data_IF_797955647004
#
_entry.id   IF_797955647004
#
_cell.length_a   1.000
_cell.length_b   1.000
_cell.length_c   1.000
_cell.angle_alpha   90.00
_cell.angle_beta   90.00
_cell.angle_gamma   90.00
#
_symmetry.space_group_name_H-M   'P 1'
#
loop_
_entity.id
_entity.type
_entity.pdbx_description
1 polymer ?
#
# COMPACT_ATOMS: atom_id res chain seq x y z
N UNK A 1 -9.52 15.07 -11.74
CA UNK A 1 -9.89 14.27 -10.65
C UNK A 1 -8.48 14.60 -9.45
N UNK A 2 -9.77 14.76 -8.31
CA UNK A 2 -8.94 14.57 -7.06
C UNK A 2 -9.67 13.19 -6.43
N UNK A 3 -8.12 11.95 -6.74
CA UNK A 3 -9.08 11.05 -5.80
C UNK A 3 -8.39 11.24 -4.53
N UNK A 4 -9.93 10.11 -3.66
CA UNK A 4 -9.20 10.21 -1.94
C UNK A 4 -8.65 8.89 -1.76
N UNK A 5 -7.69 8.84 -0.43
CA UNK A 5 -7.25 7.57 -0.33
C UNK A 5 -8.69 7.07 0.96
N UNK A 6 -8.27 6.15 0.57
CA UNK A 6 -9.01 5.32 2.34
C UNK A 6 -7.74 3.89 2.45
N UNK A 7 -8.14 3.55 3.66
CA UNK A 7 -7.52 2.26 3.74
C UNK A 7 -8.37 1.32 4.40
N UNK A 8 -8.43 -0.21 3.97
CA UNK A 8 -9.40 -1.09 4.48
C UNK A 8 -8.97 -1.33 6.00
N UNK A 9 -9.53 -1.69 6.67
CA UNK A 9 -9.62 -1.60 7.82
C UNK A 9 -8.53 -2.73 8.34
N UNK A 10 -8.13 -3.60 7.80
CA UNK A 10 -7.08 -4.76 7.69
C UNK A 10 -5.56 -4.08 7.48
N UNK A 11 -5.64 -3.37 6.59
CA UNK A 11 -4.55 -2.96 5.85
C UNK A 11 -4.25 -1.58 6.19
N UNK A 12 -4.92 -1.13 7.12
CA UNK A 12 -4.65 0.19 8.42
C UNK A 12 -3.98 -0.17 9.64
N UNK A 13 -4.36 -2.12 10.12
CA UNK A 13 -3.50 -2.78 11.33
C UNK A 13 -2.06 -2.92 10.83
N UNK A 14 -2.23 -3.16 9.48
CA UNK A 14 -0.78 -3.62 8.89
C UNK A 14 -0.13 -2.65 8.80
N UNK A 15 -0.44 -1.23 8.53
CA UNK A 15 0.32 0.42 8.59
C UNK A 15 0.98 0.61 9.96
N UNK A 16 0.23 0.39 10.70
CA UNK A 16 0.72 0.73 12.38
C UNK A 16 1.55 -0.11 12.98
N UNK A 17 1.02 -1.39 12.50
CA UNK A 17 2.03 -2.47 12.98
C UNK A 17 3.57 -2.56 12.44
N UNK A 18 3.42 -2.14 11.02
CA UNK A 18 4.85 -1.95 10.54
C UNK A 18 5.62 -0.60 11.05
N UNK A 19 5.00 0.34 11.62
CA UNK A 19 5.61 1.59 11.75
C UNK A 19 5.75 1.26 13.60
N UNK A 20 5.28 0.73 14.19
CA UNK A 20 5.45 -0.22 15.52
C UNK A 20 6.89 -0.58 15.48
N UNK A 21 6.74 -1.63 14.81
CA UNK A 21 8.26 -2.94 14.27
C UNK A 21 9.07 -1.89 13.81
N UNK A 22 9.12 -1.31 13.36
CA UNK A 22 10.32 -0.53 12.71
C UNK A 22 11.03 0.57 13.91
N UNK A 23 10.09 1.51 14.73
CA UNK A 23 10.30 2.00 15.46
C UNK A 23 10.64 1.50 16.93
N UNK A 24 10.90 -0.20 17.16
CA UNK A 24 11.19 -0.54 18.40
C UNK A 24 12.86 -1.18 18.04
N UNK A 25 12.63 -0.70 17.27
CA UNK A 25 14.38 -1.24 16.22
C UNK A 25 15.14 -0.05 16.21
N UNK A 26 14.76 0.87 15.76
CA UNK A 26 15.65 2.12 15.46
C UNK A 26 14.73 3.14 15.93
N UNK A 27 14.56 4.16 16.74
CA UNK A 27 13.61 5.27 16.85
C UNK A 27 14.22 6.03 15.60
N UNK A 28 12.88 6.51 15.41
CA UNK A 28 12.50 7.32 13.96
C UNK A 28 12.79 6.39 12.70
N UNK A 29 12.79 5.17 12.78
CA UNK A 29 12.93 4.10 11.59
C UNK A 29 11.43 4.38 11.28
N UNK A 30 10.07 3.84 12.02
CA UNK A 30 8.91 3.95 12.35
C UNK A 30 7.89 5.16 11.00
N UNK A 31 8.85 6.44 11.88
CA UNK A 31 8.05 8.00 11.18
C UNK A 31 8.82 7.60 9.58
N UNK A 32 10.08 7.05 9.40
CA UNK A 32 10.74 6.67 8.00
C UNK A 32 9.88 6.28 7.15
N UNK A 33 9.27 4.91 7.76
CA UNK A 33 8.50 4.18 7.08
C UNK A 33 6.89 4.68 6.51
N UNK A 34 6.49 5.49 7.45
CA UNK A 34 5.23 6.40 7.61
C UNK A 34 5.63 7.36 6.20
N UNK A 35 6.07 8.41 6.59
CA UNK A 35 6.88 9.10 5.23
C UNK A 35 7.45 8.21 3.65
N UNK A 36 7.33 6.97 3.41
CA UNK A 36 7.55 6.25 2.31
C UNK A 36 6.53 6.07 2.02
N UNK A 37 5.53 5.62 2.99
CA UNK A 37 4.00 4.62 2.62
C UNK A 37 3.37 6.36 1.95
N UNK A 38 3.43 7.30 2.33
CA UNK A 38 2.61 8.99 2.29
C UNK A 38 2.79 8.87 1.01
N UNK A 39 4.68 8.81 1.08
CA UNK A 39 4.96 9.48 -0.70
C UNK A 39 4.62 8.53 -1.80
N UNK A 40 4.84 6.73 -1.56
CA UNK A 40 4.05 6.28 -2.30
C UNK A 40 2.45 6.25 -2.61
N UNK A 41 1.71 6.67 -1.47
CA UNK A 41 0.29 7.19 -1.97
C UNK A 41 0.11 8.20 -2.68
N UNK A 42 1.08 9.56 -2.56
CA UNK A 42 0.89 11.01 -3.42
C UNK A 42 1.49 10.57 -5.15
N UNK A 43 2.28 9.73 -4.81
CA UNK A 43 2.35 9.19 -6.44
C UNK A 43 1.17 8.22 -6.61
N UNK A 44 0.89 7.29 -6.32
CA UNK A 44 -0.54 6.46 -7.27
C UNK A 44 -1.62 7.77 -7.35
N UNK A 45 -1.73 8.60 -6.37
CA UNK A 45 -2.87 9.57 -6.47
C UNK A 45 -2.43 10.28 -7.66
N UNK A 46 -1.21 10.90 -7.89
CA UNK A 46 -1.04 12.03 -8.79
C UNK A 46 -0.75 11.20 -10.47
N UNK A 47 -0.17 9.63 -10.48
CA UNK A 47 -0.15 9.03 -11.21
C UNK A 47 -0.63 7.66 -11.22
N UNK A 48 -2.23 7.43 -11.38
CA UNK A 48 -2.55 6.14 -11.07
C UNK A 48 -2.27 4.84 -12.27
N UNK A 49 -2.13 5.76 -13.32
CA UNK A 49 -1.82 4.56 -14.47
C UNK A 49 -0.48 3.95 -14.42
N UNK A 50 0.03 4.50 -13.79
CA UNK A 50 2.06 4.12 -13.70
C UNK A 50 2.18 3.07 -13.08
N UNK A 51 1.12 2.89 -11.65
CA UNK A 51 1.25 1.93 -10.45
C UNK A 51 1.49 0.57 -11.27
N UNK A 52 2.03 -0.42 -11.48
CA UNK A 52 2.18 -1.51 -12.31
C UNK A 52 0.71 -2.38 -11.60
N UNK A 53 0.04 -3.40 -12.11
CA UNK A 53 -1.26 -4.08 -11.86
C UNK A 53 -0.16 -5.23 -11.51
N UNK A 54 -0.97 -6.16 -10.33
CA UNK A 54 -0.52 -6.92 -9.77
C UNK A 54 -0.13 -8.06 -10.81
N UNK A 55 0.72 -8.79 -10.76
CA UNK A 55 0.64 -10.17 -11.43
C UNK A 55 -0.51 -11.15 -11.25
N UNK A 56 -0.95 -11.14 -13.38
CA UNK A 56 -1.98 -12.30 -12.98
C UNK A 56 -3.67 -11.75 -12.60
N UNK A 57 -3.48 -10.15 -12.12
CA UNK A 57 -4.57 -9.72 -12.02
C UNK A 57 -5.29 -9.27 -13.30
N UNK A 58 -7.02 -9.52 -13.44
CA UNK A 58 -7.80 -9.72 -14.28
C UNK A 58 -9.11 -9.35 -14.15
N UNK A 59 -9.34 -9.01 -12.98
CA UNK A 59 -10.72 -8.43 -12.55
C UNK A 59 -10.65 -6.71 -12.71
N UNK A 60 -11.80 -6.68 -12.66
CA UNK A 60 -12.20 -5.20 -12.26
C UNK A 60 -12.75 -5.19 -10.52
N UNK A 61 -12.47 -4.25 -9.60
CA UNK A 61 -11.65 -3.11 -9.86
C UNK A 61 -10.25 -3.41 -10.17
N UNK A 62 -9.09 -2.69 -10.88
CA UNK A 62 -7.92 -3.28 -11.34
C UNK A 62 -6.98 -2.80 -9.79
N UNK A 63 -6.62 -4.16 -9.46
CA UNK A 63 -5.23 -4.27 -8.58
C UNK A 63 -3.95 -3.84 -9.29
N UNK A 64 -3.72 -2.71 -8.53
CA UNK A 64 -2.24 -2.48 -8.82
C UNK A 64 -1.38 -2.13 -7.33
N UNK A 65 0.21 -2.28 -7.25
CA UNK A 65 1.11 -2.17 -5.92
C UNK A 65 2.29 -1.70 -6.48
N UNK A 66 2.51 -0.34 -5.42
CA UNK A 66 4.14 0.06 -5.43
C UNK A 66 4.66 -0.41 -4.80
N UNK A 67 6.33 -0.59 -4.57
CA UNK A 67 7.43 -0.76 -3.63
C UNK A 67 7.25 0.51 -2.78
N UNK A 68 7.48 0.35 -0.96
CA UNK A 68 7.85 1.44 -0.41
C UNK A 68 9.66 1.61 -0.62
N UNK A 69 9.82 2.63 -0.83
CA UNK A 69 11.42 3.09 -1.18
C UNK A 69 12.09 3.33 0.29
N UNK A 70 13.30 2.17 0.04
CA UNK A 70 14.02 1.89 1.71
C UNK A 70 13.60 0.68 2.18
N UNK A 71 12.62 0.14 2.07
CA UNK A 71 11.51 -0.85 2.79
C UNK A 71 11.54 -2.13 2.28
N UNK A 72 11.43 -2.85 2.36
CA UNK A 72 11.26 -4.54 2.07
C UNK A 72 9.44 -4.61 2.19
N UNK A 73 8.42 -3.73 1.96
CA UNK A 73 7.45 -3.64 1.95
C UNK A 73 6.75 -3.07 0.70
N UNK A 74 5.64 -3.41 -0.02
CA UNK A 74 4.73 -2.89 -1.15
C UNK A 74 3.32 -2.22 -0.36
N UNK A 75 3.06 -1.32 -0.98
CA UNK A 75 1.29 -0.86 -1.15
C UNK A 75 0.59 -1.32 -2.19
N UNK A 76 -0.24 -2.10 -1.83
CA UNK A 76 -1.33 -2.65 -2.83
C UNK A 76 -2.61 -1.81 -2.50
N UNK A 77 -3.61 -1.50 -4.35
CA UNK A 77 -3.91 -0.40 -3.75
C UNK A 77 -5.15 -1.25 -4.92
N UNK A 78 -6.30 -0.66 -4.75
CA UNK A 78 -7.64 -0.79 -5.48
C UNK A 78 -7.93 0.11 -6.00
N UNK A 79 -7.38 0.67 -7.43
CA UNK A 79 -8.12 1.62 -8.36
C UNK A 79 -9.74 1.63 -8.60
N UNK A 80 -10.54 2.74 -8.26
CA UNK A 80 -11.76 2.61 -9.07
C UNK A 80 -11.65 4.04 -9.74
N UNK A 81 -13.26 4.34 -10.58
CA UNK A 81 -13.88 5.66 -10.93
C UNK A 81 -12.86 7.34 -10.49
N UNK A 82 -13.10 6.80 -9.09
CA UNK A 82 -13.13 8.38 -8.17
C UNK A 82 -12.53 8.04 -6.79
N UNK A 83 -11.70 6.61 -6.27
CA UNK A 83 -11.35 6.75 -5.25
C UNK A 83 -9.92 5.29 -5.72
N UNK A 84 -9.20 5.72 -4.60
CA UNK A 84 -8.20 4.66 -4.35
C UNK A 84 -8.24 3.99 -2.94
N UNK A 85 -8.26 3.14 -2.91
CA UNK A 85 -8.41 2.00 -1.22
C UNK A 85 -7.52 1.18 -1.11
N UNK A 86 -6.60 1.44 -0.08
CA UNK A 86 -5.49 0.97 0.21
C UNK A 86 -5.86 -0.43 1.08
N UNK A 87 -5.77 -1.52 0.48
CA UNK A 87 -5.72 -3.06 0.43
C UNK A 87 -4.87 -3.70 1.54
N UNK A 88 -3.52 -3.36 1.35
CA UNK A 88 -2.72 -4.18 2.26
C UNK A 88 -1.39 -3.36 2.14
N UNK A 89 -0.67 -3.08 3.12
CA UNK A 89 0.58 -2.76 3.47
C UNK A 89 2.11 -4.09 3.64
N UNK A 90 1.57 -4.59 2.25
CA UNK A 90 2.61 -6.38 2.36
C UNK A 90 3.82 -5.96 2.39
N UNK A 91 4.31 -6.35 3.72
CA UNK A 91 5.99 -6.67 3.99
C UNK A 91 6.17 -7.81 2.94
N UNK A 92 7.36 -8.15 2.36
CA UNK A 92 7.69 -8.97 1.73
C UNK A 92 7.99 -10.46 1.78
N UNK A 93 8.01 -10.64 3.25
CA UNK A 93 7.85 -12.20 3.95
C UNK A 93 6.92 -12.77 4.06
N UNK A 94 5.20 -11.48 3.36
CA UNK A 94 4.02 -12.24 3.55
C UNK A 94 3.53 -12.87 2.36
N UNK A 95 2.68 -14.39 2.41
CA UNK A 95 2.50 -14.98 1.32
C UNK A 95 1.99 -13.83 0.20
N UNK A 96 2.19 -13.60 -1.18
CA UNK A 96 1.73 -13.27 -2.04
C UNK A 96 0.44 -13.48 -2.42
N UNK A 97 -0.35 -12.61 -2.19
CA UNK A 97 -1.77 -12.68 -2.86
C UNK A 97 -2.70 -12.36 -1.31
N UNK A 98 -2.15 -12.75 -0.49
CA UNK A 98 -3.32 -13.06 1.07
C UNK A 98 -3.83 -11.65 1.41
N UNK A 99 -4.13 -10.63 0.67
CA UNK A 99 -5.26 -9.62 1.06
C UNK A 99 -6.24 -9.64 -0.55
N UNK A 100 -6.51 -10.25 -1.22
CA UNK A 100 -7.35 -11.06 -2.58
C UNK A 100 -8.48 -10.62 -1.75
N UNK A 101 -8.68 -11.27 -0.55
CA UNK A 101 -9.94 -11.24 -0.02
C UNK A 101 -10.82 -10.04 0.43
N UNK A 102 -9.87 -9.02 0.24
CA UNK A 102 -10.16 -7.74 0.39
C UNK A 102 -10.29 -6.58 -0.83
N UNK A 103 -9.97 -7.44 -2.12
CA UNK A 103 -10.13 -6.14 -3.43
C UNK A 103 -11.71 -7.11 -3.65
#
# INVERSE_FOLDING_TARGET
MTLTSDFHPEARAEFFAAIDWYDERQIGLGERFEAAVAAALDSSLLWPEWAPVWPGWQHEPMVRSRPVPGFPSRVVLLISADELTVIAVAHAKRKPGYWRHRA
#
